data_IF_507367398898
#
_entry.id   IF_507367398898
#
_cell.length_a   1.000
_cell.length_b   1.000
_cell.length_c   1.000
_cell.angle_alpha   90.00
_cell.angle_beta   90.00
_cell.angle_gamma   90.00
#
_symmetry.space_group_name_H-M   'P 1'
#
loop_
_entity.id
_entity.type
_entity.pdbx_description
1 polymer ?
#
# COMPACT_ATOMS: atom_id res chain seq x y z
N UNK A 1 -25.10 -3.18 5.38
CA UNK A 1 -25.86 -2.42 4.46
C UNK A 1 -25.85 -0.86 3.76
N UNK A 2 -25.03 -0.22 4.66
CA UNK A 2 -24.93 1.45 4.48
C UNK A 2 -24.04 1.45 3.39
N UNK A 3 -22.82 0.77 3.31
CA UNK A 3 -21.63 0.80 2.40
C UNK A 3 -22.13 0.89 1.05
N UNK A 4 -23.31 -0.34 0.81
CA UNK A 4 -23.87 -0.55 -0.62
C UNK A 4 -25.11 0.71 -1.11
N UNK A 5 -25.69 1.09 0.06
CA UNK A 5 -26.69 2.40 -0.45
C UNK A 5 -25.74 3.62 -0.46
N UNK A 6 -24.80 3.61 0.17
CA UNK A 6 -23.22 5.04 -0.53
C UNK A 6 -23.00 4.52 -1.78
N UNK A 7 -22.95 3.74 -2.50
CA UNK A 7 -22.44 3.01 -3.61
C UNK A 7 -23.56 3.64 -4.35
N UNK A 8 -24.91 3.42 -4.42
CA UNK A 8 -26.08 3.53 -5.16
C UNK A 8 -25.98 5.33 -4.63
N UNK A 9 -25.96 5.63 -4.14
CA UNK A 9 -25.76 6.92 -3.92
C UNK A 9 -24.80 7.82 -4.42
N UNK A 10 -23.81 7.38 -4.78
CA UNK A 10 -22.40 8.33 -5.19
C UNK A 10 -22.93 7.73 -6.79
N UNK A 11 -23.70 7.20 -7.83
CA UNK A 11 -23.70 7.20 -8.71
C UNK A 11 -24.74 8.39 -9.00
N UNK A 12 -25.59 8.60 -8.49
CA UNK A 12 -26.79 9.79 -8.41
C UNK A 12 -26.00 10.96 -8.00
N UNK A 13 -25.28 10.96 -7.17
CA UNK A 13 -24.30 12.04 -6.71
C UNK A 13 -23.58 12.79 -8.05
N UNK A 14 -22.78 11.70 -8.38
CA UNK A 14 -21.83 12.16 -9.42
C UNK A 14 -22.35 12.17 -10.87
N UNK A 15 -24.09 11.85 -10.84
CA UNK A 15 -24.76 12.34 -11.98
C UNK A 15 -24.84 13.61 -12.75
N UNK A 16 -25.38 13.77 -10.83
CA UNK A 16 -25.62 15.85 -10.87
C UNK A 16 -24.28 16.43 -11.09
N UNK A 17 -23.12 16.10 -10.07
CA UNK A 17 -22.07 16.46 -10.00
C UNK A 17 -21.00 16.31 -10.25
N UNK A 18 -20.45 15.62 -11.84
CA UNK A 18 -19.95 14.71 -12.10
C UNK A 18 -18.24 14.98 -12.04
N UNK A 19 -17.85 16.26 -11.94
CA UNK A 19 -16.40 16.78 -11.06
C UNK A 19 -16.26 17.05 -10.07
N UNK A 20 -16.93 16.94 -9.36
CA UNK A 20 -17.23 17.12 -7.38
C UNK A 20 -16.06 15.90 -7.29
N UNK A 21 -15.22 16.60 -6.69
CA UNK A 21 -13.76 16.02 -5.50
C UNK A 21 -13.79 16.41 -4.08
N UNK A 22 -13.56 15.20 -3.25
CA UNK A 22 -13.08 15.93 -1.94
C UNK A 22 -11.56 15.72 -1.91
N UNK A 23 -11.17 16.48 -1.04
CA UNK A 23 -9.54 16.41 -0.88
C UNK A 23 -9.33 15.57 0.42
N UNK A 24 -8.68 14.56 0.32
CA UNK A 24 -7.71 14.19 1.16
C UNK A 24 -6.78 14.29 1.84
N UNK A 25 -7.08 14.27 3.49
CA UNK A 25 -5.86 15.01 4.41
C UNK A 25 -4.35 14.44 4.22
N UNK A 26 -3.17 15.20 4.49
CA UNK A 26 -2.35 14.37 3.80
C UNK A 26 -1.93 13.64 5.81
N UNK A 27 -2.26 14.16 6.75
CA UNK A 27 -2.27 13.63 7.83
C UNK A 27 -3.77 14.32 8.67
N UNK A 28 -4.16 13.71 9.64
CA UNK A 28 -5.08 13.96 10.65
C UNK A 28 -4.43 13.26 11.94
N UNK A 29 -4.53 13.81 13.26
CA UNK A 29 -4.55 13.63 14.39
C UNK A 29 -5.79 12.49 15.14
N UNK A 30 -5.62 11.32 16.29
CA UNK A 30 -6.30 11.02 16.60
C UNK A 30 -7.56 12.03 16.95
N UNK A 31 -8.97 11.57 16.96
CA UNK A 31 -10.06 12.52 17.10
C UNK A 31 -10.18 12.10 19.07
N UNK A 32 -9.72 10.77 19.37
CA UNK A 32 -9.76 10.60 20.81
C UNK A 32 -7.97 10.48 21.38
N UNK A 33 -7.94 10.90 22.38
CA UNK A 33 -6.41 10.49 22.97
C UNK A 33 -6.64 9.28 23.54
N UNK A 34 -5.53 8.64 23.10
CA UNK A 34 -5.42 6.89 23.85
C UNK A 34 -4.33 6.98 24.85
N UNK A 35 -4.33 6.22 26.12
CA UNK A 35 -3.67 6.15 26.74
C UNK A 35 -3.07 4.90 26.92
N UNK A 36 -3.42 3.62 26.01
CA UNK A 36 -2.61 2.51 25.85
C UNK A 36 -1.57 2.90 24.77
N UNK A 37 -0.45 2.43 25.22
CA UNK A 37 0.47 1.93 24.41
C UNK A 37 0.77 0.39 24.50
N UNK A 38 1.35 0.52 22.94
CA UNK A 38 1.41 -1.06 22.24
C UNK A 38 2.32 -0.86 21.00
N UNK A 39 3.12 -2.49 20.84
CA UNK A 39 3.89 -2.64 20.12
C UNK A 39 4.00 -1.86 18.74
N UNK A 40 2.48 -2.13 18.38
CA UNK A 40 2.19 -1.60 17.44
C UNK A 40 1.74 0.11 16.97
N UNK A 41 2.41 0.73 16.71
CA UNK A 41 2.27 2.42 16.99
C UNK A 41 0.88 2.61 16.41
N UNK A 42 0.04 3.75 16.86
CA UNK A 42 -1.34 4.06 16.82
C UNK A 42 -1.86 5.20 15.60
N UNK A 43 -0.95 4.44 13.90
CA UNK A 43 -0.85 5.17 12.57
C UNK A 43 -1.65 4.19 12.05
N UNK A 44 -2.20 4.89 11.45
CA UNK A 44 -3.18 4.75 10.22
C UNK A 44 -2.29 4.47 8.67
N UNK A 45 -1.77 4.44 7.69
CA UNK A 45 -1.34 4.47 6.83
C UNK A 45 -2.21 4.42 5.40
N UNK A 46 -2.52 4.98 4.46
CA UNK A 46 -3.17 4.64 3.12
C UNK A 46 -1.86 5.24 2.42
N UNK A 47 -2.17 5.05 1.20
CA UNK A 47 -1.81 5.76 -0.07
C UNK A 47 -3.00 5.33 -1.17
N UNK A 48 -2.25 6.57 -2.20
CA UNK A 48 -3.95 6.86 -3.47
C UNK A 48 -2.60 7.48 -4.38
N UNK A 49 -2.62 7.23 -5.58
CA UNK A 49 -2.39 8.04 -6.90
C UNK A 49 -2.59 9.67 -7.22
N UNK A 50 -3.79 10.11 -6.13
CA UNK A 50 -4.42 10.95 -6.32
C UNK A 50 -4.74 11.34 -5.01
N UNK A 51 -4.97 12.80 -4.11
CA UNK A 51 -5.64 13.51 -2.91
C UNK A 51 -7.01 14.07 -3.37
N UNK A 52 -7.65 13.75 -4.84
CA UNK A 52 -8.69 14.30 -5.00
C UNK A 52 -9.50 13.23 -5.03
N UNK A 53 -10.52 12.69 -4.35
CA UNK A 53 -11.43 11.07 -3.78
C UNK A 53 -12.49 11.86 -4.61
N UNK A 54 -13.04 10.43 -4.74
CA UNK A 54 -14.96 10.41 -5.75
C UNK A 54 -15.55 10.24 -3.72
N UNK A 55 -17.20 10.60 -3.96
CA UNK A 55 -17.55 10.52 -2.83
C UNK A 55 -17.39 9.22 -1.99
N UNK A 56 -17.43 8.06 -2.55
CA UNK A 56 -17.51 6.78 -1.90
C UNK A 56 -16.45 6.78 -1.25
N UNK A 57 -15.42 6.66 -1.83
CA UNK A 57 -13.90 6.84 -1.58
C UNK A 57 -13.19 7.48 -0.39
N UNK A 58 -14.20 9.05 -0.42
CA UNK A 58 -14.08 10.29 0.54
C UNK A 58 -14.61 9.71 2.31
N UNK A 59 -15.98 8.70 1.45
CA UNK A 59 -16.98 8.07 3.00
C UNK A 59 -16.55 7.21 3.33
N UNK A 60 -15.50 6.61 2.34
CA UNK A 60 -14.83 5.22 3.28
C UNK A 60 -13.73 6.08 4.07
N UNK A 61 -12.88 6.62 3.83
CA UNK A 61 -12.14 7.13 4.85
C UNK A 61 -12.85 7.84 5.52
N UNK A 62 -13.71 8.82 5.81
CA UNK A 62 -14.62 9.34 7.22
C UNK A 62 -15.05 7.70 7.92
N UNK A 63 -15.42 6.97 7.27
CA UNK A 63 -15.81 5.91 8.30
C UNK A 63 -14.75 5.22 8.89
N UNK A 64 -13.72 5.23 8.45
CA UNK A 64 -12.50 4.83 8.95
C UNK A 64 -12.14 5.49 9.84
N UNK A 65 -12.00 6.85 10.06
CA UNK A 65 -12.05 7.76 11.27
C UNK A 65 -12.46 7.59 12.16
N UNK A 66 -14.18 7.58 11.90
CA UNK A 66 -14.59 7.09 13.37
C UNK A 66 -14.37 5.85 13.81
N UNK A 67 -14.32 4.54 13.37
CA UNK A 67 -14.29 3.53 13.78
C UNK A 67 -13.20 3.32 14.43
N UNK A 68 -11.66 4.61 14.08
CA UNK A 68 -10.53 4.10 14.78
C UNK A 68 -10.45 5.31 15.43
N UNK A 69 -11.36 6.19 16.35
CA UNK A 69 -11.00 7.39 16.90
C UNK A 69 -9.42 7.70 17.65
N UNK A 70 -8.97 6.67 17.87
CA UNK A 70 -7.75 6.36 18.59
C UNK A 70 -6.33 6.42 18.20
N UNK A 71 -6.75 6.66 16.94
CA UNK A 71 -6.05 6.36 15.57
C UNK A 71 -5.65 7.43 14.61
N UNK A 72 -3.82 8.22 14.47
CA UNK A 72 -3.66 9.10 13.52
C UNK A 72 -3.58 8.70 12.52
N UNK A 73 -4.21 9.19 11.63
CA UNK A 73 -3.80 9.07 9.86
C UNK A 73 -2.90 9.87 9.51
N UNK A 74 -2.42 8.79 8.32
CA UNK A 74 -1.64 9.40 7.23
C UNK A 74 -1.82 9.10 5.98
N UNK A 75 -1.49 9.80 5.11
CA UNK A 75 -1.76 9.29 3.43
C UNK A 75 -0.59 9.89 2.43
N UNK A 76 0.01 8.95 2.17
CA UNK A 76 0.88 9.72 1.08
C UNK A 76 0.28 9.36 -0.13
N UNK A 77 0.51 10.23 -1.20
CA UNK A 77 0.85 10.02 -2.73
C UNK A 77 1.87 9.57 -3.35
N UNK A 78 1.78 9.47 -4.78
CA UNK A 78 3.01 8.80 -5.42
C UNK A 78 4.31 9.21 -5.04
N UNK A 79 4.41 11.13 -5.36
CA UNK A 79 5.33 11.49 -4.83
C UNK A 79 5.43 10.97 -3.43
N UNK A 80 4.90 11.29 -2.62
CA UNK A 80 5.42 11.24 -1.15
C UNK A 80 5.92 9.76 -0.65
N UNK A 81 5.23 8.26 -1.46
CA UNK A 81 5.64 7.32 -1.39
C UNK A 81 7.70 7.18 -1.66
N UNK A 82 8.00 7.93 -2.81
CA UNK A 82 9.14 7.74 -3.16
C UNK A 82 10.65 8.71 -2.37
N UNK A 83 9.95 10.15 -1.69
CA UNK A 83 10.60 10.65 -0.84
C UNK A 83 10.84 10.05 0.43
N UNK A 84 9.40 9.55 1.11
CA UNK A 84 9.86 8.81 1.97
C UNK A 84 10.82 8.02 2.41
N UNK A 85 11.31 6.70 0.82
CA UNK A 85 12.08 5.69 1.11
C UNK A 85 13.64 6.54 0.92
N UNK A 86 13.67 7.34 0.04
CA UNK A 86 14.90 8.26 -0.17
C UNK A 86 15.64 8.79 1.22
N UNK A 87 14.31 9.31 2.27
CA UNK A 87 14.86 9.69 3.40
C UNK A 87 15.21 8.37 4.83
N UNK A 88 14.65 7.19 4.29
CA UNK A 88 14.69 6.46 5.33
C UNK A 88 15.50 4.88 5.42
N UNK A 89 16.03 4.80 4.17
CA UNK A 89 16.36 3.43 3.35
C UNK A 89 17.28 3.92 2.51
N UNK A 90 18.34 3.51 2.28
CA UNK A 90 19.43 3.33 1.20
C UNK A 90 19.32 3.37 -0.21
N UNK A 91 20.24 3.54 -0.96
CA UNK A 91 19.97 3.81 -2.23
C UNK A 91 19.84 2.86 -3.18
N UNK A 92 20.09 1.41 -2.55
CA UNK A 92 19.55 -0.01 -3.75
C UNK A 92 17.55 -0.44 -3.40
N UNK A 93 17.57 0.25 -2.12
CA UNK A 93 15.94 -0.01 -1.66
C UNK A 93 15.13 1.10 -2.84
N UNK A 94 16.29 2.11 -2.87
CA UNK A 94 15.00 2.93 -3.58
C UNK A 94 15.46 2.47 -5.22
N UNK A 95 16.95 2.52 -5.69
CA UNK A 95 16.90 1.87 -6.81
C UNK A 95 15.82 0.49 -7.26
N UNK A 96 15.68 -0.34 -6.19
CA UNK A 96 14.55 -0.74 -6.55
C UNK A 96 12.83 -0.97 -6.68
N UNK A 97 12.64 0.33 -5.79
CA UNK A 97 11.13 1.15 -6.05
C UNK A 97 11.33 1.64 -6.87
N UNK A 98 12.66 2.59 -7.74
CA UNK A 98 12.22 3.17 -8.71
C UNK A 98 12.27 2.53 -10.21
N UNK A 99 12.16 1.40 -10.27
CA UNK A 99 12.07 0.17 -10.99
C UNK A 99 10.80 -0.04 -11.16
N UNK A 100 9.78 -0.20 -10.42
CA UNK A 100 8.66 -0.67 -10.34
C UNK A 100 7.93 0.36 -11.17
N UNK A 101 7.28 -0.01 -12.47
CA UNK A 101 6.50 0.92 -13.67
C UNK A 101 4.75 0.99 -13.12
N UNK A 102 4.24 -0.09 -12.46
CA UNK A 102 2.89 -0.20 -11.90
C UNK A 102 2.59 0.57 -10.49
N UNK A 103 1.61 1.53 -10.79
CA UNK A 103 1.31 2.15 -9.29
C UNK A 103 1.41 1.29 -7.97
N UNK A 104 0.33 0.06 -8.27
CA UNK A 104 -0.12 -0.77 -7.23
C UNK A 104 0.87 -1.77 -6.91
N UNK A 105 2.29 -1.94 -7.62
CA UNK A 105 3.68 -2.46 -6.96
C UNK A 105 4.50 -1.53 -6.11
N UNK A 106 4.34 -0.44 -6.33
CA UNK A 106 4.74 0.63 -5.75
C UNK A 106 4.53 0.81 -4.65
N UNK A 107 3.14 0.73 -4.19
CA UNK A 107 2.26 0.72 -2.75
C UNK A 107 2.29 -0.52 -2.08
N UNK A 108 2.60 -1.66 -2.74
CA UNK A 108 2.62 -2.61 -1.87
C UNK A 108 4.25 -2.92 -1.32
N UNK A 109 5.73 -2.30 -2.35
CA UNK A 109 6.69 -2.34 -1.73
C UNK A 109 6.93 -0.54 -0.34
N UNK A 110 6.36 -0.20 -0.71
CA UNK A 110 6.22 1.13 0.27
C UNK A 110 5.24 1.02 1.46
N UNK A 111 4.16 0.20 1.31
CA UNK A 111 3.51 -0.46 2.03
C UNK A 111 4.51 -1.41 3.33
N UNK A 112 5.09 -2.21 2.76
CA UNK A 112 6.12 -2.67 3.68
C UNK A 112 6.94 -2.23 4.11
N UNK A 113 7.52 -1.29 3.71
CA UNK A 113 9.01 -0.43 4.29
C UNK A 113 8.45 0.79 5.33
N UNK A 114 6.99 1.43 4.59
CA UNK A 114 6.52 2.06 5.76
C UNK A 114 6.03 1.67 7.03
N UNK A 115 5.56 0.41 7.21
CA UNK A 115 5.36 -0.30 8.28
C UNK A 115 6.95 -0.66 9.10
N UNK A 116 7.82 -1.44 8.50
CA UNK A 116 9.27 -1.69 8.94
C UNK A 116 9.81 -0.45 9.55
N UNK A 117 9.38 0.09 8.93
CA UNK A 117 10.97 1.43 9.91
C UNK A 117 9.25 2.50 10.62
N UNK A 118 8.15 2.59 10.41
CA UNK A 118 7.69 3.31 11.35
C UNK A 118 6.41 2.71 12.41
N UNK A 119 6.07 1.28 11.57
CA UNK A 119 5.23 0.57 12.55
C UNK A 119 3.78 1.69 12.06
N UNK A 120 2.83 0.42 12.99
CA UNK A 120 1.00 0.73 12.71
C UNK A 120 0.41 0.08 11.59
N UNK A 121 -0.52 0.28 11.00
CA UNK A 121 -1.42 -0.28 10.27
C UNK A 121 -1.90 0.02 9.08
N UNK A 122 -1.64 -0.31 7.95
CA UNK A 122 -1.45 -0.27 6.66
C UNK A 122 -2.83 -0.25 5.67
N UNK A 123 -3.66 0.47 5.62
CA UNK A 123 -5.35 0.10 5.18
C UNK A 123 -5.08 0.34 3.26
N UNK A 124 -5.54 -0.20 2.70
CA UNK A 124 -5.81 0.20 1.16
C UNK A 124 -6.93 1.00 1.41
N UNK A 125 -6.63 2.13 0.10
CA UNK A 125 -7.88 3.41 0.12
C UNK A 125 -9.36 2.79 0.12
N UNK A 126 -9.51 1.63 -0.62
CA UNK A 126 -11.21 1.20 -0.89
C UNK A 126 -11.57 0.22 0.27
N UNK A 127 -10.15 0.13 1.39
CA UNK A 127 -10.83 -0.88 2.16
C UNK A 127 -11.17 -0.02 3.40
N UNK A 128 -12.09 -0.56 4.41
CA UNK A 128 -12.28 -0.05 5.44
C UNK A 128 -12.58 -1.17 6.87
N UNK A 129 -12.23 -0.92 8.10
CA UNK A 129 -12.33 -1.70 9.43
C UNK A 129 -13.67 -1.95 9.48
N UNK A 130 -14.22 -3.33 9.98
CA UNK A 130 -15.59 -3.55 10.48
C UNK A 130 -15.78 -3.49 11.70
N UNK A 131 -15.15 -2.99 12.68
CA UNK A 131 -14.54 -2.95 13.99
C UNK A 131 -13.52 -1.58 14.24
N UNK A 132 -13.49 -1.78 15.46
CA UNK A 132 -12.93 -0.54 16.36
C UNK A 132 -10.90 -1.45 16.35
N UNK A 133 -10.14 -0.96 15.96
CA UNK A 133 -8.47 -1.82 15.42
C UNK A 133 -8.33 -2.61 17.23
N UNK A 134 -8.40 -1.68 18.00
CA UNK A 134 -8.50 -2.19 19.79
C UNK A 134 -9.39 -3.93 20.09
N UNK A 135 -10.38 -4.45 18.83
CA UNK A 135 -10.54 -5.18 19.14
C UNK A 135 -10.17 -7.07 18.14
N UNK A 136 -9.27 -6.18 17.33
CA UNK A 136 -7.90 -6.93 16.21
C UNK A 136 -7.18 -6.67 16.88
N UNK A 137 -6.02 -5.77 17.31
CA UNK A 137 -4.78 -5.74 17.58
C UNK A 137 -4.88 -5.42 19.32
N UNK A 138 -4.10 -6.56 19.80
CA UNK A 138 -3.81 -6.38 21.70
C UNK A 138 -2.31 -5.89 22.00
N UNK A 139 -2.09 -4.85 22.72
CA UNK A 139 -0.94 -4.12 22.82
C UNK A 139 0.46 -4.98 22.59
N UNK A 140 0.69 -6.34 22.95
CA UNK A 140 1.32 -7.26 23.11
C UNK A 140 1.79 -8.23 21.61
N UNK A 141 0.87 -7.20 20.44
CA UNK A 141 0.99 -7.74 19.07
C UNK A 141 2.29 -7.20 18.36
N UNK A 142 2.94 -8.25 17.81
CA UNK A 142 3.99 -7.72 16.64
C UNK A 142 3.63 -7.62 15.11
N UNK A 143 2.78 -7.97 14.88
CA UNK A 143 2.10 -8.03 13.31
C UNK A 143 0.67 -8.39 13.78
N UNK A 144 -0.15 -8.47 12.36
CA UNK A 144 -1.39 -8.83 12.00
C UNK A 144 -1.35 -9.34 10.90
N UNK A 145 -2.30 -9.73 10.55
CA UNK A 145 -2.16 -10.02 8.30
C UNK A 145 -3.78 -10.82 8.43
N UNK A 146 -4.47 -10.28 7.42
CA UNK A 146 -5.90 -10.29 7.21
C UNK A 146 -5.79 -11.70 6.61
N UNK A 147 -6.48 -13.00 6.60
CA UNK A 147 -6.87 -13.61 5.93
C UNK A 147 -7.75 -13.91 4.58
N UNK A 148 -7.72 -14.28 3.45
CA UNK A 148 -9.08 -14.37 2.71
C UNK A 148 -9.26 -15.52 2.67
N UNK A 149 -11.02 -15.79 2.41
CA UNK A 149 -11.78 -16.83 2.10
C UNK A 149 -11.08 -18.08 2.00
N UNK A 150 -10.21 -17.78 1.15
CA UNK A 150 -9.51 -19.31 0.60
C UNK A 150 -8.23 -19.63 1.51
N UNK A 151 -7.97 -18.98 2.59
CA UNK A 151 -6.92 -18.92 3.85
C UNK A 151 -5.67 -18.25 3.76
N UNK A 152 -5.25 -17.73 2.51
CA UNK A 152 -4.31 -16.90 2.12
C UNK A 152 -4.15 -15.84 2.48
N UNK A 153 -3.12 -15.04 3.20
CA UNK A 153 -2.90 -13.87 3.42
C UNK A 153 -3.11 -12.73 2.56
N UNK A 154 -3.46 -11.59 2.33
CA UNK A 154 -3.69 -10.99 1.87
C UNK A 154 -2.44 -9.40 2.47
N UNK A 155 -2.52 -8.59 1.48
CA UNK A 155 -1.43 -7.38 1.73
C UNK A 155 -2.55 -6.44 1.97
N UNK A 156 -3.95 -6.07 1.77
CA UNK A 156 -5.07 -4.69 1.81
C UNK A 156 -4.99 -4.41 3.27
N UNK A 157 -4.46 -5.18 4.19
CA UNK A 157 -4.44 -5.10 5.60
C UNK A 157 -3.26 -5.53 6.13
N UNK A 158 -2.44 -4.76 6.67
CA UNK A 158 -1.35 -5.17 7.60
C UNK A 158 -1.14 -4.13 8.63
N UNK A 159 -0.75 -5.19 9.89
CA UNK A 159 -0.42 -4.49 10.96
C UNK A 159 1.15 -4.71 11.64
N UNK A 160 2.00 -3.45 11.98
CA UNK A 160 3.26 -4.58 12.34
C UNK A 160 3.93 -3.53 12.97
N UNK A 161 4.65 -4.05 14.21
CA UNK A 161 5.74 -2.95 15.24
C UNK A 161 6.77 -2.37 14.22
N UNK A 162 7.32 -1.13 14.24
CA UNK A 162 8.63 -1.00 13.88
C UNK A 162 9.66 -2.12 13.93
N UNK A 163 11.04 -2.34 13.03
CA UNK A 163 11.28 -3.07 13.19
C UNK A 163 11.27 -4.00 12.82
N UNK A 164 10.02 -5.20 12.51
CA UNK A 164 9.65 -6.20 12.80
C UNK A 164 10.29 -6.97 12.18
N UNK A 165 10.77 -8.10 11.88
CA UNK A 165 12.02 -9.12 11.06
C UNK A 165 11.09 -10.06 10.21
N UNK A 166 10.06 -9.92 10.25
CA UNK A 166 8.89 -10.54 9.07
C UNK A 166 8.61 -9.40 8.42
N UNK A 167 8.76 -8.25 8.45
CA UNK A 167 8.49 -7.35 7.49
C UNK A 167 9.69 -6.63 6.76
N UNK A 168 11.12 -6.59 7.32
CA UNK A 168 12.22 -6.94 7.45
C UNK A 168 12.34 -7.82 6.15
N UNK A 169 12.42 -9.41 6.48
CA UNK A 169 12.51 -10.35 5.48
C UNK A 169 11.33 -10.04 4.03
N UNK A 170 9.87 -9.61 4.33
CA UNK A 170 9.24 -9.47 2.77
C UNK A 170 9.98 -8.17 2.15
N UNK A 171 10.30 -7.04 2.62
CA UNK A 171 11.32 -6.13 1.81
C UNK A 171 12.22 -6.42 1.21
N UNK A 172 13.13 -7.43 1.87
CA UNK A 172 14.42 -8.14 1.12
C UNK A 172 13.65 -9.20 -0.31
N UNK A 173 12.62 -9.77 0.08
CA UNK A 173 11.82 -10.73 -0.73
C UNK A 173 11.37 -9.97 -1.71
N UNK A 174 10.68 -8.76 -1.84
CA UNK A 174 9.90 -8.13 -2.99
C UNK A 174 11.62 -7.30 -3.27
N UNK A 175 12.23 -6.90 -2.69
CA UNK A 175 13.58 -6.00 -3.83
C UNK A 175 14.04 -7.47 -4.64
N UNK A 176 14.37 -8.58 -3.87
CA UNK A 176 14.76 -9.94 -4.60
C UNK A 176 14.36 -9.83 -6.49
N UNK A 177 13.00 -9.84 -5.53
CA UNK A 177 11.85 -10.22 -6.89
C UNK A 177 11.97 -8.99 -8.42
N UNK A 178 12.27 -7.85 -7.75
CA UNK A 178 12.24 -6.84 -8.41
C UNK A 178 13.81 -7.08 -9.28
N UNK A 179 14.81 -7.74 -8.69
CA UNK A 179 15.69 -8.02 -9.41
C UNK A 179 16.03 -8.95 -10.02
N UNK A 180 15.51 -10.03 -9.54
CA UNK A 180 15.23 -11.32 -10.42
C UNK A 180 13.67 -11.75 -10.77
N UNK A 181 13.00 -10.85 -11.40
CA UNK A 181 11.04 -10.98 -11.41
C UNK A 181 11.09 -12.43 -11.71
N UNK A 182 10.36 -13.57 -10.72
CA UNK A 182 9.90 -14.93 -11.26
C UNK A 182 8.51 -15.22 -11.81
N UNK A 183 8.08 -13.95 -12.18
CA UNK A 183 7.54 -13.41 -13.70
C UNK A 183 6.75 -12.01 -13.54
N UNK A 184 5.84 -12.03 -14.89
CA UNK A 184 5.78 -10.49 -15.11
C UNK A 184 4.05 -10.11 -14.49
N UNK A 185 3.90 -10.49 -13.22
CA UNK A 185 2.82 -10.53 -12.28
C UNK A 185 2.98 -9.46 -11.10
N UNK A 186 2.06 -8.65 -10.69
CA UNK A 186 2.29 -7.52 -9.12
C UNK A 186 1.85 -8.61 -8.12
N UNK A 187 0.92 -9.64 -8.34
CA UNK A 187 1.25 -10.52 -6.82
C UNK A 187 2.16 -11.42 -6.54
N UNK A 188 2.89 -11.48 -7.54
CA UNK A 188 4.17 -12.53 -7.11
C UNK A 188 5.58 -11.80 -6.73
N UNK A 189 5.80 -10.29 -7.33
CA UNK A 189 7.01 -9.70 -7.49
C UNK A 189 6.63 -9.00 -6.15
N UNK A 190 5.26 -8.45 -5.75
CA UNK A 190 5.87 -7.94 -4.46
C UNK A 190 4.36 -7.43 -4.08
N UNK A 191 3.37 -8.33 -4.44
CA UNK A 191 2.10 -8.83 -3.80
C UNK A 191 1.58 -9.76 -2.62
N UNK A 192 0.93 -9.94 -2.39
CA UNK A 192 0.42 -11.43 -1.19
C UNK A 192 0.75 -12.30 -1.70
N UNK A 193 1.17 -12.90 -2.96
CA UNK A 193 2.49 -13.95 -2.93
C UNK A 193 3.29 -14.12 -2.51
N UNK A 194 4.02 -13.04 -2.02
CA UNK A 194 5.70 -12.46 -1.39
C UNK A 194 5.31 -12.83 0.26
N UNK A 195 4.43 -12.46 0.64
CA UNK A 195 3.81 -12.74 1.88
C UNK A 195 3.45 -14.33 2.30
N UNK A 196 2.62 -14.84 1.83
CA UNK A 196 2.54 -16.44 1.66
C UNK A 196 3.74 -17.74 1.13
N UNK A 197 4.27 -16.68 0.45
CA UNK A 197 5.62 -17.58 0.06
C UNK A 197 6.34 -17.81 1.28
N UNK A 198 6.86 -16.52 2.06
CA UNK A 198 8.20 -16.22 2.81
C UNK A 198 7.35 -16.49 4.24
N UNK A 199 5.92 -16.51 4.74
CA UNK A 199 5.49 -16.42 6.18
C UNK A 199 5.35 -17.46 6.61
N UNK A 200 5.65 -18.19 7.64
CA UNK A 200 4.62 -19.30 8.41
C UNK A 200 3.55 -18.90 9.07
N UNK A 201 2.44 -19.36 8.06
CA UNK A 201 0.98 -18.71 8.89
C UNK A 201 0.45 -19.26 10.28
N UNK A 202 1.36 -20.43 10.71
CA UNK A 202 1.16 -20.97 11.86
C UNK A 202 1.52 -20.04 13.15
N UNK A 203 2.80 -19.63 12.73
CA UNK A 203 3.58 -18.48 13.70
C UNK A 203 3.39 -17.11 13.73
N UNK A 204 2.93 -16.80 12.88
CA UNK A 204 2.03 -15.17 13.07
C UNK A 204 0.73 -15.24 13.04
N UNK A 205 0.08 -13.85 13.66
CA UNK A 205 -1.26 -13.20 13.71
C UNK A 205 -1.99 -13.32 12.59
N UNK A 206 -2.95 -13.74 12.47
CA UNK A 206 -3.56 -14.05 11.70
C UNK A 206 -5.59 -13.51 12.02
N UNK A 207 -6.27 -12.83 11.20
CA UNK A 207 -7.13 -12.31 11.42
C UNK A 207 -8.06 -12.73 9.92
N UNK A 208 -9.46 -13.14 10.48
CA UNK A 208 -10.31 -13.40 9.39
C UNK A 208 -10.86 -12.02 8.77
N UNK A 209 -11.09 -12.18 7.43
CA UNK A 209 -11.40 -10.74 6.81
C UNK A 209 -12.79 -10.02 6.74
N UNK A 210 -13.94 -11.49 7.33
CA UNK A 210 -15.38 -10.76 7.57
C UNK A 210 -15.53 -10.09 9.15
N UNK A 211 -14.27 -10.12 9.82
CA UNK A 211 -14.36 -9.59 10.86
C UNK A 211 -13.23 -8.31 11.51
N UNK A 212 -12.31 -8.26 10.45
CA UNK A 212 -11.85 -7.11 10.21
C UNK A 212 -11.73 -6.10 9.50
N UNK A 213 -11.59 -6.55 8.51
CA UNK A 213 -11.27 -5.77 7.36
C UNK A 213 -11.89 -6.12 6.24
N UNK A 214 -13.09 -5.30 5.18
CA UNK A 214 -13.59 -5.21 3.90
C UNK A 214 -13.31 -4.51 2.94
N UNK A 215 -12.54 -4.92 1.79
CA UNK A 215 -12.58 -4.13 1.02
C UNK A 215 -13.41 -4.36 -0.22
N UNK A 216 -13.65 -2.81 -1.13
CA UNK A 216 -14.40 -2.31 -2.18
C UNK A 216 -15.89 -2.73 -1.80
N UNK A 217 -16.02 -2.60 -0.26
CA UNK A 217 -17.99 -2.32 0.02
C UNK A 217 -18.71 -0.85 -0.13
N UNK A 218 -17.64 0.32 -0.29
CA UNK A 218 -17.98 1.73 -0.10
C UNK A 218 -17.69 2.21 -1.80
N UNK A 219 -16.76 1.78 -2.20
CA UNK A 219 -16.56 2.02 -4.00
C UNK A 219 -16.58 0.48 -4.69
N UNK A 220 -16.04 0.93 -5.53
CA UNK A 220 -15.72 0.05 -6.57
C UNK A 220 -14.58 0.44 -7.68
N UNK A 221 -14.51 -0.18 -8.72
CA UNK A 221 -13.30 -0.07 -9.74
C UNK A 221 -13.61 1.50 -10.73
N UNK A 222 -14.96 1.83 -10.59
CA UNK A 222 -15.25 3.10 -11.22
C UNK A 222 -15.22 3.98 -10.79
N UNK A 223 -15.44 3.93 -9.54
CA UNK A 223 -15.36 5.33 -8.45
C UNK A 223 -13.73 5.38 -8.40
N UNK A 224 -13.21 4.73 -8.21
CA UNK A 224 -12.01 4.71 -7.29
C UNK A 224 -10.92 4.70 -8.43
N UNK A 225 -11.01 4.46 -9.56
CA UNK A 225 -9.85 5.15 -10.93
C UNK A 225 -10.72 5.67 -11.95
N UNK A 226 -12.02 7.03 -11.35
CA UNK A 226 -12.38 7.69 -12.30
C UNK A 226 -11.89 8.41 -12.85
N UNK A 227 -10.55 8.75 -12.05
CA UNK A 227 -9.61 10.29 -12.82
C UNK A 227 -8.53 8.99 -13.52
N UNK A 228 -8.30 8.33 -12.96
CA UNK A 228 -7.21 7.18 -13.96
C UNK A 228 -7.26 6.78 -15.09
N UNK A 229 -6.29 7.49 -16.11
CA UNK A 229 -6.11 7.14 -17.22
C UNK A 229 -5.65 5.46 -17.31
N UNK A 230 -4.80 5.32 -16.49
CA UNK A 230 -4.62 3.60 -16.85
C UNK A 230 -5.35 2.69 -16.28
N UNK A 231 -6.89 3.13 -15.44
CA UNK A 231 -7.14 2.56 -15.19
C UNK A 231 -6.69 1.06 -13.76
N UNK A 232 -7.62 0.19 -13.45
CA UNK A 232 -6.79 -1.29 -12.05
C UNK A 232 -5.87 -1.84 -13.00
N UNK A 233 -4.84 -2.05 -12.07
CA UNK A 233 -3.04 -2.80 -12.27
C UNK A 233 -3.57 -4.05 -12.73
N UNK A 234 -4.52 -4.81 -12.76
CA UNK A 234 -4.57 -6.31 -13.46
C UNK A 234 -4.78 -6.18 -14.43
N UNK A 235 -4.95 -4.95 -15.28
CA UNK A 235 -5.38 -4.26 -17.21
C UNK A 235 -3.84 -4.16 -17.08
N UNK A 236 -2.98 -3.06 -16.57
CA UNK A 236 -2.27 -2.81 -16.88
C UNK A 236 -1.12 -3.71 -16.84
N UNK A 237 -1.24 -4.64 -16.31
CA UNK A 237 0.42 -5.60 -16.70
C UNK A 237 0.40 -6.26 -17.60
N UNK A 238 -1.06 -6.73 -17.96
CA UNK A 238 -0.75 -7.14 -19.55
C UNK A 238 0.04 -6.42 -20.50
N UNK A 239 -0.16 -5.09 -20.51
CA UNK A 239 0.66 -3.41 -21.28
C UNK A 239 2.16 -3.39 -21.23
N UNK A 240 2.07 -3.29 -19.66
CA UNK A 240 3.44 -2.68 -18.78
C UNK A 240 4.14 -3.61 -17.93
N UNK A 241 5.28 -4.01 -18.34
CA UNK A 241 5.91 -5.00 -17.28
C UNK A 241 5.67 -4.10 -15.72
N UNK A 242 5.64 -5.08 -14.96
CA UNK A 242 5.90 -4.91 -13.84
C UNK A 242 7.14 -4.05 -13.56
N UNK A 243 8.46 -4.36 -13.98
CA UNK A 243 9.41 -4.30 -13.78
C UNK A 243 10.28 -3.73 -14.84
N UNK A 244 11.11 -2.43 -14.79
CA UNK A 244 11.47 -1.42 -15.96
C UNK A 244 12.89 -2.41 -16.10
N UNK A 245 13.58 -1.98 -16.92
CA UNK A 245 14.91 -2.47 -17.05
C UNK A 245 15.80 -2.14 -16.38
N UNK A 246 16.74 -2.34 -16.28
CA UNK A 246 17.91 -1.80 -15.24
C UNK A 246 18.27 -0.88 -16.07
N UNK A 247 18.88 0.35 -14.98
CA UNK A 247 19.54 1.65 -15.52
C UNK A 247 21.13 1.33 -15.99
N UNK A 248 21.11 1.07 -17.40
CA UNK A 248 22.31 1.09 -18.26
C UNK A 248 23.32 1.91 -17.33
N UNK A 249 24.45 1.22 -16.98
CA UNK A 249 25.28 1.93 -16.28
C UNK A 249 26.05 2.82 -17.28
N UNK A 250 25.77 4.51 -17.30
CA UNK A 250 26.19 5.28 -18.12
C UNK A 250 28.05 5.45 -17.94
N UNK A 251 28.71 4.80 -18.01
CA UNK A 251 29.80 3.88 -17.96
C UNK A 251 30.18 3.01 -18.87
N UNK A 252 30.01 3.12 -20.48
CA UNK A 252 30.94 2.46 -21.18
C UNK A 252 30.43 3.45 -22.73
N UNK A 253 30.88 4.51 -22.60
CA UNK A 253 31.51 5.38 -23.78
C UNK A 253 32.17 6.37 -23.61
N UNK A 254 32.91 6.37 -22.35
CA UNK A 254 34.90 7.19 -22.35
C UNK A 254 35.61 6.00 -22.34
N UNK A 255 35.72 4.65 -23.09
CA UNK A 255 36.81 3.75 -23.35
C UNK A 255 37.18 4.01 -24.94
N UNK A 256 36.23 4.67 -25.87
CA UNK A 256 37.05 4.40 -27.35
C UNK A 256 37.30 5.54 -28.13
N UNK A 257 37.78 6.46 -27.52
CA UNK A 257 38.32 7.94 -27.94
C UNK A 257 39.62 8.21 -27.42
N UNK A 258 40.74 6.99 -26.93
CA UNK A 258 41.89 7.49 -26.27
C UNK A 258 42.71 6.67 -27.08
N UNK A 259 43.07 6.23 -27.92
CA UNK A 259 44.37 6.03 -28.94
C UNK A 259 44.45 6.15 -30.16
N UNK A 260 45.66 7.59 -30.50
CA UNK A 260 46.34 7.36 -31.60
C UNK A 260 47.58 8.35 -30.87
N UNK A 261 48.44 7.70 -30.62
CA UNK A 261 49.92 8.27 -30.83
C UNK A 261 50.36 8.98 -32.04
N UNK A 262 51.12 10.23 -32.09
CA UNK A 262 51.33 10.60 -33.11
C UNK A 262 52.61 10.40 -33.89
N UNK A 263 52.25 10.30 -35.78
CA UNK A 263 53.26 10.47 -36.04
C UNK A 263 53.94 11.39 -37.13
#
# INVERSE_FOLDING_TARGET
>A
MVANLTKVFSYLFHWFFPKKRFTMPRARPALIPSRKQGRIPRIIWQTNYTDRATLPVYLNYLFNRLISPTWEYRFHLTEDRRVFISQHYDADVLACYDRLQIGAAQADFWRVLVLNKMGGVYLDIDAHMLRPLEFVLSPQDDEAYVKTRRGDLSNYFIASRPGNPNMARIADGIARNIRHPPSNNVFDITGPGVFNTLLDQSKIKTCLYKFTCAQGTFTNEYFQYLDKKEGKWTKQQHVTSVVGPEAESAVQSQAQTGLRPDA
#
